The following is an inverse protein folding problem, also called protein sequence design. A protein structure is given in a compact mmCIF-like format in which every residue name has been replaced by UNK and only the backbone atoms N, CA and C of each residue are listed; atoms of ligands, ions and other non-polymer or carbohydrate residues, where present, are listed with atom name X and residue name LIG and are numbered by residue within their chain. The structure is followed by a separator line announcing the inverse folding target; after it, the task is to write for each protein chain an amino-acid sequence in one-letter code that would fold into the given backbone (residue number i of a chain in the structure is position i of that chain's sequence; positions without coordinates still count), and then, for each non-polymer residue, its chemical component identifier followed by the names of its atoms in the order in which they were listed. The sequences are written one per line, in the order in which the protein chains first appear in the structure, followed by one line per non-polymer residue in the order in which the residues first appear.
data_IF_055217587024
#
_entry.id   IF_055217587024
#
_cell.length_a   1.000
_cell.length_b   1.000
_cell.length_c   1.000
_cell.angle_alpha   90.00
_cell.angle_beta   90.00
_cell.angle_gamma   90.00
#
_symmetry.space_group_name_H-M   'P 1'
#
loop_
_entity.id
_entity.type
_entity.pdbx_description
1 polymer ?
#
# COMPACT_ATOMS: atom_id res chain seq x y z
N UNK A 1 7.54 -26.96 12.37
CA UNK A 1 6.79 -26.05 12.26
C UNK A 1 7.49 -24.79 11.47
N UNK A 2 7.28 -24.43 10.40
CA UNK A 2 7.94 -23.20 9.55
C UNK A 2 7.28 -21.97 10.09
N UNK A 3 7.53 -20.86 10.21
CA UNK A 3 7.37 -19.36 10.42
C UNK A 3 7.14 -18.92 9.31
N UNK A 4 5.87 -18.27 8.77
CA UNK A 4 6.20 -17.81 7.46
C UNK A 4 6.72 -16.31 7.53
N UNK A 5 7.37 -16.08 6.38
CA UNK A 5 7.58 -14.56 6.38
C UNK A 5 6.79 -13.62 6.20
N UNK A 6 6.39 -12.46 7.26
CA UNK A 6 5.70 -11.43 7.02
C UNK A 6 5.84 -10.62 6.04
N UNK A 7 5.72 -10.36 5.34
CA UNK A 7 5.77 -9.44 4.32
C UNK A 7 4.60 -8.12 4.22
N UNK A 8 5.11 -6.88 4.19
CA UNK A 8 4.22 -5.39 3.75
C UNK A 8 4.37 -5.27 2.51
N UNK A 9 3.63 -4.75 1.58
CA UNK A 9 3.83 -4.07 0.81
C UNK A 9 2.74 -2.85 0.59
N UNK A 10 3.49 -1.98 0.82
CA UNK A 10 2.75 -0.57 0.70
C UNK A 10 2.93 0.12 -0.44
N UNK A 11 1.70 0.74 -1.05
CA UNK A 11 1.46 1.12 -2.30
C UNK A 11 0.37 2.37 -2.24
N UNK A 12 0.44 3.34 -2.92
CA UNK A 12 -0.86 4.62 -2.95
C UNK A 12 -2.29 3.98 -3.61
N UNK A 13 -2.20 3.31 -4.29
CA UNK A 13 -3.31 2.81 -5.41
C UNK A 13 -3.35 2.03 -6.34
N UNK A 14 -4.14 1.74 -6.85
CA UNK A 14 -4.12 0.21 -7.87
C UNK A 14 -4.41 0.86 -8.95
N UNK A 15 -4.46 1.90 -9.38
CA UNK A 15 -4.45 2.18 -10.89
C UNK A 15 -3.69 1.89 -11.98
N UNK A 16 -4.23 1.83 -13.21
CA UNK A 16 -4.14 0.87 -14.28
C UNK A 16 -2.30 1.58 -14.46
N UNK A 17 -1.48 0.89 -14.01
CA UNK A 17 -0.20 0.89 -14.59
C UNK A 17 0.87 0.00 -14.68
N UNK A 18 2.04 -0.01 -15.36
CA UNK A 18 3.26 -0.77 -14.68
C UNK A 18 3.66 -1.28 -13.47
N UNK A 19 3.66 -0.40 -12.83
CA UNK A 19 4.08 -0.75 -11.17
C UNK A 19 3.19 -1.46 -10.73
N UNK A 20 1.38 -1.24 -10.83
CA UNK A 20 0.45 -1.97 -10.27
C UNK A 20 0.19 -3.63 -10.93
N UNK A 21 0.60 -3.11 -12.07
CA UNK A 21 0.71 -5.04 -12.73
C UNK A 21 1.75 -6.07 -11.78
N UNK A 22 2.71 -5.23 -11.96
CA UNK A 22 4.08 -5.94 -11.46
C UNK A 22 4.08 -6.75 -9.86
N UNK A 23 3.17 -5.34 -9.61
CA UNK A 23 2.95 -5.92 -8.31
C UNK A 23 1.86 -6.88 -7.97
N UNK A 24 0.62 -7.15 -8.49
CA UNK A 24 -0.32 -7.98 -9.01
C UNK A 24 0.15 -9.29 -9.19
N UNK A 25 1.27 -9.23 -9.93
CA UNK A 25 1.69 -10.75 -10.42
C UNK A 25 2.51 -11.10 -9.38
N UNK A 26 3.31 -10.60 -8.77
CA UNK A 26 4.26 -10.51 -7.60
C UNK A 26 2.90 -11.43 -6.35
N UNK A 27 1.62 -10.37 -5.87
CA UNK A 27 0.77 -10.87 -4.79
C UNK A 27 0.07 -11.84 -4.72
N UNK A 28 -0.06 -12.51 -6.48
CA UNK A 28 -0.45 -13.99 -7.14
C UNK A 28 0.24 -14.84 -7.02
N UNK A 29 1.55 -14.99 -7.71
CA UNK A 29 2.55 -15.98 -7.37
C UNK A 29 3.36 -16.60 -6.29
N UNK A 30 3.78 -15.44 -5.38
CA UNK A 30 4.62 -15.74 -3.88
C UNK A 30 3.83 -16.66 -3.52
N UNK A 31 4.19 -18.01 -2.71
CA UNK A 31 3.79 -18.97 -2.12
C UNK A 31 3.64 -18.48 -0.63
N UNK A 32 2.29 -19.08 -0.73
CA UNK A 32 1.59 -18.52 0.85
C UNK A 32 1.71 -19.31 2.04
N UNK A 33 2.53 -20.87 1.77
CA UNK A 33 3.57 -21.45 2.74
C UNK A 33 4.60 -20.74 3.04
N UNK A 34 5.08 -20.02 2.26
CA UNK A 34 6.54 -19.19 2.59
C UNK A 34 5.70 -17.91 2.89
N UNK A 35 5.52 -16.97 2.53
CA UNK A 35 4.82 -15.74 3.04
C UNK A 35 3.70 -15.55 3.27
N UNK A 36 3.47 -14.76 4.89
CA UNK A 36 1.93 -14.63 5.06
C UNK A 36 2.46 -12.45 4.28
N UNK A 37 1.65 -12.26 3.25
CA UNK A 37 1.13 -11.18 2.59
C UNK A 37 0.40 -10.19 3.32
N UNK A 38 0.55 -8.88 3.55
CA UNK A 38 -0.30 -8.05 3.53
C UNK A 38 0.24 -6.48 2.92
N UNK A 39 -1.37 -6.09 2.18
CA UNK A 39 -0.87 -4.82 1.27
C UNK A 39 -1.56 -3.82 1.90
N UNK A 40 -0.94 -2.89 2.21
CA UNK A 40 -1.68 -1.33 2.41
C UNK A 40 -1.60 -0.47 1.25
N UNK A 41 -2.89 0.16 1.29
CA UNK A 41 -2.81 0.73 0.03
C UNK A 41 -3.63 1.84 1.00
N UNK A 42 -2.77 3.12 0.33
CA UNK A 42 -3.17 4.30 1.41
C UNK A 42 -4.32 4.90 0.64
N UNK A 43 -4.57 4.40 -0.53
CA UNK A 43 -6.10 4.96 -1.00
C UNK A 43 -6.47 3.55 -1.72
N UNK A 44 -7.95 2.91 -1.76
CA UNK A 44 -8.34 1.65 -2.14
C UNK A 44 -9.31 2.63 -3.23
N UNK A 45 -8.45 2.81 -4.39
CA UNK A 45 -8.87 3.15 -5.51
C UNK A 45 -8.26 2.87 -6.79
N UNK A 46 -8.85 2.72 -8.19
CA UNK A 46 -8.39 2.42 -9.34
C UNK A 46 -8.94 1.24 -9.87
N UNK A 47 -8.52 0.86 -10.92
CA UNK A 47 -9.38 -0.06 -11.88
C UNK A 47 -8.71 -1.60 -11.50
N UNK A 48 -7.38 -1.55 -11.15
CA UNK A 48 -6.81 -2.86 -10.59
C UNK A 48 -7.18 -3.04 -9.25
N UNK A 49 -7.87 -2.60 -8.05
CA UNK A 49 -8.01 -2.65 -7.00
C UNK A 49 -8.53 -4.03 -6.51
N UNK A 50 -9.76 -4.60 -7.85
CA UNK A 50 -10.99 -5.28 -7.99
C UNK A 50 -10.05 -7.01 -7.94
N UNK A 51 -8.64 -6.92 -8.85
CA UNK A 51 -7.98 -8.06 -8.88
C UNK A 51 -7.02 -8.23 -7.83
N UNK A 52 -6.76 -7.77 -7.22
CA UNK A 52 -6.09 -7.56 -5.50
C UNK A 52 -6.53 -9.28 -4.76
N UNK A 53 -5.54 -10.55 -5.16
CA UNK A 53 -5.97 -11.65 -4.34
C UNK A 53 -6.94 -11.66 -2.86
N UNK A 54 -7.88 -12.32 -2.79
CA UNK A 54 -8.14 -12.46 -1.86
C UNK A 54 -7.80 -13.29 -0.57
N UNK A 55 -6.77 -13.54 -0.69
CA UNK A 55 -6.42 -14.66 0.42
C UNK A 55 -5.02 -13.94 0.89
N UNK A 56 -4.89 -12.87 0.41
CA UNK A 56 -3.86 -11.77 0.94
C UNK A 56 -4.50 -11.00 2.03
N UNK A 57 -4.20 -10.12 3.33
CA UNK A 57 -4.42 -9.36 4.03
C UNK A 57 -4.54 -7.74 3.22
N UNK A 58 -5.58 -7.58 3.13
CA UNK A 58 -5.35 -6.03 2.37
C UNK A 58 -6.22 -4.94 3.75
N UNK A 59 -5.51 -3.92 3.55
CA UNK A 59 -5.67 -2.35 4.62
C UNK A 59 -5.52 -1.01 3.46
N UNK A 60 -6.68 -0.53 3.69
CA UNK A 60 -6.59 0.80 2.89
C UNK A 60 -6.80 2.01 4.24
N UNK A 61 -6.37 3.11 3.98
CA UNK A 61 -6.64 4.07 5.08
C UNK A 61 -7.63 4.81 4.17
N UNK A 62 -7.75 5.28 3.29
CA UNK A 62 -9.12 6.15 2.78
C UNK A 62 -9.98 5.30 1.65
N UNK A 63 -10.56 5.60 1.62
CA UNK A 63 -11.92 5.43 0.36
C UNK A 63 -11.03 5.80 -0.88
N UNK A 64 -11.49 5.06 -2.08
CA UNK A 64 -11.45 5.82 -3.03
C UNK A 64 -12.56 6.69 -3.84
N UNK A 65 -12.16 7.26 -4.61
CA UNK A 65 -13.50 8.04 -5.55
C UNK A 65 -14.54 7.42 -5.78
N UNK A 66 -14.32 6.38 -6.29
CA UNK A 66 -15.38 5.28 -6.61
C UNK A 66 -16.57 5.11 -5.42
N UNK A 67 -16.27 5.34 -4.24
CA UNK A 67 -16.96 4.93 -3.19
C UNK A 67 -17.35 6.14 -2.46
N UNK A 68 -16.80 7.35 -2.79
CA UNK A 68 -17.74 8.63 -2.46
C UNK A 68 -18.55 9.28 -2.64
N UNK A 69 -19.04 10.14 -2.23
CA UNK A 69 -21.02 10.58 -2.42
C UNK A 69 -20.84 10.97 -3.89
N UNK A 70 -21.83 11.20 -4.50
CA UNK A 70 -21.77 11.41 -6.13
C UNK A 70 -22.00 13.03 -5.40
N UNK A 71 -23.36 13.49 -4.79
CA UNK A 71 -23.25 14.76 -4.47
C UNK A 71 -21.59 15.88 -3.78
N UNK A 72 -21.91 16.77 -5.03
CA UNK A 72 -20.52 17.68 -4.92
C UNK A 72 -20.11 18.25 -4.25
N UNK A 73 -21.18 18.81 -3.32
CA UNK A 73 -20.44 19.07 -1.60
C UNK A 73 -19.85 18.10 -0.91
N UNK A 74 -20.41 17.26 -0.54
CA UNK A 74 -20.51 15.71 0.63
C UNK A 74 -18.95 15.44 -0.23
N UNK A 75 -18.60 14.94 -1.57
CA UNK A 75 -17.79 14.65 -2.11
C UNK A 75 -16.12 15.37 -1.79
N UNK A 76 -16.69 16.97 -1.93
CA UNK A 76 -15.72 17.99 -1.49
C UNK A 76 -15.52 18.00 -0.30
N UNK A 77 -16.25 17.65 0.92
CA UNK A 77 -16.02 17.49 2.15
C UNK A 77 -14.99 16.28 2.48
N UNK A 78 -15.39 15.22 1.74
CA UNK A 78 -14.92 13.62 1.70
C UNK A 78 -13.37 13.76 1.36
N UNK A 79 -13.50 15.05 0.24
CA UNK A 79 -12.12 14.76 -0.33
C UNK A 79 -10.59 15.86 0.59
N UNK A 80 -11.51 16.70 1.60
CA UNK A 80 -11.21 16.99 2.40
C UNK A 80 -10.56 16.56 3.87
N UNK A 81 -11.67 15.76 4.08
CA UNK A 81 -10.68 15.28 5.42
C UNK A 81 -9.94 14.21 4.55
N UNK A 82 -9.92 13.21 3.59
CA UNK A 82 -8.88 12.86 3.12
C UNK A 82 -7.38 13.04 3.28
N UNK A 83 -7.73 14.40 2.48
CA UNK A 83 -6.38 15.41 2.48
C UNK A 83 -5.50 15.00 3.75
N UNK A 84 -6.54 15.33 4.75
CA UNK A 84 -6.21 16.27 5.94
C UNK A 84 -5.39 14.56 6.75
N UNK A 85 -6.35 13.09 6.61
CA UNK A 85 -5.72 12.75 6.96
C UNK A 85 -4.83 11.53 6.61
N UNK A 86 -4.20 11.95 5.14
CA UNK A 86 -3.52 11.44 5.09
C UNK A 86 -2.49 12.37 5.08
N UNK A 87 -2.62 13.35 5.30
CA UNK A 87 -1.65 14.64 5.57
C UNK A 87 -1.06 14.00 7.05
N UNK A 88 -2.00 13.58 8.30
CA UNK A 88 -1.73 13.65 9.17
C UNK A 88 -0.74 12.32 9.48
N UNK A 89 -0.95 11.37 8.80
CA UNK A 89 -0.12 9.89 8.71
C UNK A 89 0.78 10.02 8.23
N UNK A 90 1.22 11.04 6.90
CA UNK A 90 2.37 11.34 6.98
C UNK A 90 3.38 11.63 7.45
N UNK A 91 2.86 12.67 8.35
CA UNK A 91 3.85 13.50 9.17
C UNK A 91 4.18 12.30 10.60
N UNK A 92 2.86 11.62 11.06
CA UNK A 92 3.14 10.98 11.94
C UNK A 92 3.08 9.56 11.50
N UNK A 93 3.97 8.80 11.26
CA UNK A 93 4.04 7.37 11.05
C UNK A 93 4.08 6.15 11.88
N UNK A 94 4.21 6.54 13.51
CA UNK A 94 3.91 5.49 14.13
C UNK A 94 2.51 5.56 14.34
N UNK A 95 1.48 6.81 14.73
CA UNK A 95 0.01 6.67 14.86
C UNK A 95 -0.30 5.22 13.62
N UNK A 96 0.49 6.12 12.46
CA UNK A 96 -0.54 5.00 10.68
C UNK A 96 -0.10 3.82 11.55
N UNK A 97 1.01 2.46 12.08
CA UNK A 97 1.35 1.58 11.97
C UNK A 97 0.69 1.02 13.32
N UNK A 98 0.05 2.03 14.57
CA UNK A 98 -0.16 1.66 15.71
C UNK A 98 -1.60 1.35 15.31
N UNK A 99 -2.08 2.40 14.38
CA UNK A 99 -3.95 2.05 13.77
C UNK A 99 -3.70 0.85 12.94
N UNK A 100 -3.00 1.07 12.20
CA UNK A 100 -3.61 -0.08 10.70
C UNK A 100 -2.45 -1.09 10.59
N UNK A 101 -1.15 -1.32 11.23
CA UNK A 101 -0.35 -2.37 11.22
C UNK A 101 0.32 -2.73 12.43
N UNK A 102 -0.77 -2.94 12.90
CA UNK A 102 -0.12 -3.07 14.57
C UNK A 102 0.09 -4.86 14.53
N UNK A 103 1.25 -4.82 13.99
CA UNK A 103 1.86 -6.68 13.83
C UNK A 103 3.34 -5.91 13.19
N UNK A 104 3.87 -7.44 13.68
CA UNK A 104 5.43 -7.17 13.17
C UNK A 104 5.41 -7.74 11.86
N UNK A 105 6.42 -6.83 10.82
CA UNK A 105 6.57 -7.53 9.58
C UNK A 105 8.00 -7.78 9.01
N UNK A 106 8.61 -8.57 9.27
CA UNK A 106 9.98 -8.98 8.47
C UNK A 106 10.76 -7.72 7.05
N UNK A 107 9.17 -8.01 6.50
CA UNK A 107 9.82 -7.22 5.19
C UNK A 107 9.22 -6.26 4.92
N UNK A 108 9.43 -4.84 4.45
CA UNK A 108 8.27 -3.74 3.83
C UNK A 108 8.99 -3.36 2.42
N UNK A 109 7.94 -3.84 1.36
CA UNK A 109 8.47 -3.15 0.32
C UNK A 109 7.53 -2.46 -0.66
N UNK A 110 8.47 -1.60 -1.05
CA UNK A 110 8.13 -0.12 -1.73
C UNK A 110 8.01 -0.40 -3.16
N UNK A 111 6.87 -1.44 -3.72
CA UNK A 111 6.88 -1.42 -5.33
C UNK A 111 7.10 -0.20 -6.72
N UNK A 112 6.59 0.98 -5.87
CA UNK A 112 7.13 2.05 -6.81
C UNK A 112 7.65 3.38 -6.09
N UNK A 113 8.25 4.20 -6.83
CA UNK A 113 8.95 5.06 -5.95
C UNK A 113 8.35 6.38 -4.98
N UNK A 114 6.94 6.43 -5.08
CA UNK A 114 6.23 7.16 -4.84
C UNK A 114 6.08 6.45 -3.13
N UNK A 115 6.41 5.27 -3.47
CA UNK A 115 6.22 3.97 -2.03
C UNK A 115 7.25 4.22 -0.91
N UNK A 116 8.62 4.66 -1.55
CA UNK A 116 10.02 4.49 -0.76
C UNK A 116 10.20 5.47 0.36
N UNK A 117 9.65 6.97 0.24
CA UNK A 117 9.61 7.44 1.65
C UNK A 117 8.73 6.85 2.66
N UNK A 118 7.34 6.06 2.59
CA UNK A 118 6.99 5.86 3.55
C UNK A 118 6.97 4.85 4.44
N UNK A 119 8.25 3.90 3.58
CA UNK A 119 8.40 2.66 3.69
C UNK A 119 10.06 2.89 4.47
N UNK A 120 10.73 3.67 4.25
CA UNK A 120 11.92 3.99 5.16
C UNK A 120 11.42 4.83 6.15
N UNK A 121 10.25 5.58 6.72
CA UNK A 121 9.80 6.17 7.47
C UNK A 121 9.15 5.64 8.13
N UNK A 122 8.92 3.89 8.17
CA UNK A 122 8.53 3.03 8.27
C UNK A 122 9.11 2.82 10.25
N UNK A 123 8.19 3.19 11.40
CA UNK A 123 8.48 2.64 13.00
C UNK A 123 8.95 1.30 12.81
N UNK A 124 8.98 0.35 12.01
CA UNK A 124 9.21 -0.95 12.20
C UNK A 124 10.44 -1.57 11.68
N UNK A 125 11.19 -2.56 12.44
CA UNK A 125 12.00 -2.55 12.17
C UNK A 125 12.26 -3.82 11.20
N UNK A 126 12.27 -3.79 10.05
CA UNK A 126 12.21 -4.64 9.11
C UNK A 126 13.18 -4.76 7.78
N UNK A 127 13.35 -5.05 7.06
CA UNK A 127 14.07 -5.38 5.76
C UNK A 127 13.18 -4.54 5.19
N UNK A 128 13.79 -3.47 4.40
CA UNK A 128 13.43 -2.76 3.46
C UNK A 128 13.79 -2.62 1.95
N UNK A 129 12.93 -2.97 1.29
CA UNK A 129 13.08 -3.43 -0.11
C UNK A 129 12.41 -2.46 -1.14
N UNK A 130 13.11 -1.56 -2.06
CA UNK A 130 12.11 -0.75 -3.05
C UNK A 130 12.75 -1.19 -4.51
N UNK A 131 12.06 -0.76 -5.45
CA UNK A 131 11.87 -1.45 -7.00
C UNK A 131 11.64 -0.22 -8.36
N UNK A 132 12.88 -0.24 -8.92
CA UNK A 132 12.60 1.12 -9.41
C UNK A 132 11.87 0.05 -10.83
N UNK A 133 11.17 0.72 -11.52
CA UNK A 133 10.18 0.50 -12.71
C UNK A 133 10.44 1.27 -13.66
N UNK A 134 11.32 2.20 -13.71
CA UNK A 134 11.49 3.00 -15.22
C UNK A 134 12.50 2.33 -16.08
N UNK A 135 12.64 2.64 -16.98
CA UNK A 135 14.48 2.56 -17.67
C UNK A 135 14.81 3.41 -17.27
N UNK A 136 15.80 3.49 -16.75
CA UNK A 136 16.59 4.58 -16.75
C UNK A 136 17.72 4.63 -17.66
N UNK A 137 17.63 5.30 -18.74
CA UNK A 137 18.59 5.23 -19.69
C UNK A 137 19.44 6.33 -19.49
N UNK A 138 20.48 5.87 -18.93
CA UNK A 138 21.90 7.26 -18.74
C UNK A 138 21.97 7.45 -20.38
N UNK A 139 21.82 8.63 -20.47
CA UNK A 139 22.75 9.20 -21.94
C UNK A 139 23.48 10.36 -21.73
#
# INVERSE_FOLDING_TARGET
MHQKIKVLFRHRSMEMGGVERVLLDLLENLPRDIFDITLLLTIYQGELRTEIPADIQLISIQKGREDMSKNPILRNLQLLKRSFTLWFYRKFPKALYKRFLNQHFDVEVAPGYSDFDPVLDSPIKSKKIGWFHTDVSYD
#
